data_IF_551114895602
#
_entry.id   IF_551114895602
#
_cell.length_a   1.000
_cell.length_b   1.000
_cell.length_c   1.000
_cell.angle_alpha   90.00
_cell.angle_beta   90.00
_cell.angle_gamma   90.00
#
_symmetry.space_group_name_H-M   'P 1'
#
loop_
_entity.id
_entity.type
_entity.pdbx_description
1 polymer ?
#
# COMPACT_ATOMS: atom_id res chain seq x y z
N UNK A 1 9.04 14.89 5.20
CA UNK A 1 8.46 13.84 6.26
C UNK A 1 7.59 13.68 6.50
N UNK A 2 6.73 12.45 5.64
CA UNK A 2 5.86 12.16 5.53
C UNK A 2 5.15 11.12 6.12
N UNK A 3 4.24 10.52 6.86
CA UNK A 3 3.74 9.36 7.68
C UNK A 3 2.99 8.71 6.70
N UNK A 4 3.22 7.56 6.62
CA UNK A 4 2.24 6.81 5.26
C UNK A 4 1.71 5.31 6.03
N UNK A 5 0.07 5.59 6.23
CA UNK A 5 -0.29 4.02 6.64
C UNK A 5 -1.08 3.91 5.76
N UNK A 6 -0.52 2.61 4.95
CA UNK A 6 -0.90 1.77 3.74
C UNK A 6 -2.05 0.86 4.29
N UNK A 7 -3.13 0.44 3.73
CA UNK A 7 -4.66 0.06 3.86
C UNK A 7 -4.35 -1.19 2.83
N UNK A 8 -4.11 -2.42 3.99
CA UNK A 8 -4.36 -4.00 3.25
C UNK A 8 -5.59 -4.38 3.82
N UNK A 9 -5.76 -4.86 2.37
CA UNK A 9 -7.14 -5.99 2.73
C UNK A 9 -6.81 -7.24 2.09
N UNK A 10 -7.23 -8.00 2.63
CA UNK A 10 -7.12 -9.44 2.28
C UNK A 10 -8.33 -9.79 0.64
N UNK A 11 -9.13 -8.92 1.18
CA UNK A 11 -10.51 -9.08 -0.08
C UNK A 11 -10.32 -8.18 -1.06
N UNK A 12 -9.52 -7.40 -1.17
CA UNK A 12 -8.98 -6.28 -1.80
C UNK A 12 -9.01 -7.39 -3.69
N UNK A 13 -8.97 -5.92 -4.93
CA UNK A 13 -9.10 -6.32 -6.24
C UNK A 13 -7.78 -6.32 -6.48
N UNK A 14 -6.89 -5.76 -5.47
CA UNK A 14 -5.86 -5.32 -6.18
C UNK A 14 -4.57 -6.50 -5.83
N UNK A 15 -3.38 -6.48 -7.10
CA UNK A 15 -2.83 -7.29 -6.47
C UNK A 15 -1.33 -7.09 -5.79
N UNK A 16 -1.92 -6.97 -4.09
CA UNK A 16 -0.77 -6.61 -3.02
C UNK A 16 -0.48 -7.99 -2.67
N UNK A 17 0.92 -8.20 -2.62
CA UNK A 17 1.72 -8.82 -1.70
C UNK A 17 2.79 -8.11 -0.64
N UNK A 18 1.90 -7.92 0.62
CA UNK A 18 2.51 -6.90 1.39
C UNK A 18 4.19 -6.84 1.34
N UNK A 19 4.80 -8.04 1.37
CA UNK A 19 6.36 -8.03 1.25
C UNK A 19 7.04 -7.96 0.25
N UNK A 20 6.39 -7.85 -0.68
CA UNK A 20 6.73 -7.86 -2.59
C UNK A 20 6.44 -6.49 -2.88
N UNK A 21 4.76 -5.99 -3.15
CA UNK A 21 4.16 -5.44 -3.95
C UNK A 21 2.83 -4.44 -3.20
N UNK A 22 2.37 -3.56 -3.74
CA UNK A 22 1.78 -2.90 -2.97
C UNK A 22 1.19 -1.75 -4.29
N UNK A 23 -0.43 -2.41 -4.65
CA UNK A 23 -0.94 -1.97 -5.91
C UNK A 23 -2.01 -1.00 -5.90
N UNK A 24 -1.60 0.36 -6.12
CA UNK A 24 -2.65 1.46 -6.24
C UNK A 24 -3.11 2.14 -7.24
N UNK A 25 -4.30 2.85 -7.46
CA UNK A 25 -4.86 3.82 -8.71
C UNK A 25 -3.46 4.66 -8.17
N UNK A 26 -3.68 5.57 -9.34
CA UNK A 26 -3.15 6.98 -9.58
C UNK A 26 -3.33 8.28 -8.75
N UNK A 27 -3.95 8.17 -8.46
CA UNK A 27 -4.65 9.42 -8.05
C UNK A 27 -4.17 9.01 -6.48
N UNK A 28 -3.57 7.99 -6.44
CA UNK A 28 -2.98 8.35 -4.68
C UNK A 28 -1.14 8.19 -5.31
N UNK A 29 -0.72 8.44 -6.34
CA UNK A 29 0.68 8.51 -6.64
C UNK A 29 1.62 10.30 -5.84
N UNK A 30 0.61 11.18 -5.76
CA UNK A 30 1.57 12.33 -5.25
C UNK A 30 1.55 11.86 -3.79
N UNK A 31 0.80 11.22 -3.24
CA UNK A 31 0.88 10.84 -1.53
C UNK A 31 1.78 9.81 -1.47
N UNK A 32 1.61 8.78 -2.31
CA UNK A 32 2.67 7.55 -1.69
C UNK A 32 4.09 7.99 -2.44
N UNK A 33 4.09 8.87 -3.15
CA UNK A 33 5.40 9.30 -3.79
C UNK A 33 6.51 9.97 -2.50
N UNK A 34 5.66 10.30 -1.53
CA UNK A 34 6.12 11.20 -0.52
C UNK A 34 6.87 10.15 0.76
N UNK A 35 6.47 8.87 0.54
CA UNK A 35 7.04 7.85 1.29
C UNK A 35 7.76 6.97 0.93
N UNK A 36 8.47 7.39 -0.23
CA UNK A 36 9.43 6.83 -1.31
C UNK A 36 11.12 6.73 -0.15
N UNK A 37 11.52 5.36 0.69
CA UNK A 37 12.44 5.50 1.28
C UNK A 37 12.20 6.04 2.55
N UNK A 38 11.01 5.79 2.68
CA UNK A 38 10.32 6.25 4.10
C UNK A 38 10.25 4.38 4.55
N UNK A 39 9.42 4.46 6.01
CA UNK A 39 8.93 3.44 6.50
C UNK A 39 7.17 3.47 6.31
N UNK A 40 6.12 2.98 6.31
CA UNK A 40 5.19 2.74 6.37
C UNK A 40 4.21 1.81 7.09
N UNK A 41 3.24 2.20 7.46
CA UNK A 41 2.69 1.32 8.70
C UNK A 41 1.39 0.56 7.89
N UNK A 42 1.47 -0.75 7.75
CA UNK A 42 0.02 -1.65 7.33
C UNK A 42 -0.70 -1.65 8.34
N UNK A 43 -2.40 -0.86 7.65
CA UNK A 43 -3.55 -1.07 8.35
C UNK A 43 -4.69 -2.03 7.62
N UNK A 44 -5.83 -2.68 8.51
CA UNK A 44 -6.43 -3.64 8.26
C UNK A 44 -7.57 -2.77 8.40
N UNK A 45 -8.62 -2.81 7.68
CA UNK A 45 -10.09 -2.35 8.40
C UNK A 45 -10.70 -3.35 9.11
N UNK A 46 -11.29 -2.50 10.02
CA UNK A 46 -12.16 -3.14 11.02
C UNK A 46 -13.53 -3.76 10.64
N UNK A 47 -13.86 -3.71 9.37
CA UNK A 47 -15.08 -4.06 8.72
C UNK A 47 -14.74 -5.55 7.73
N UNK A 48 -13.74 -5.73 7.67
CA UNK A 48 -13.46 -7.13 7.34
C UNK A 48 -13.25 -8.36 8.35
N UNK A 49 -14.24 -9.38 8.91
CA UNK A 49 -13.69 -9.85 9.59
C UNK A 49 -12.52 -10.58 10.03
N UNK A 50 -11.82 -10.89 11.16
CA UNK A 50 -10.60 -11.24 12.28
C UNK A 50 -9.49 -10.31 11.58
N UNK A 51 -9.36 -9.28 11.24
CA UNK A 51 -8.38 -8.20 11.04
C UNK A 51 -7.93 -7.60 12.63
N UNK A 52 -6.54 -7.51 12.26
CA UNK A 52 -5.36 -6.88 13.51
C UNK A 52 -5.15 -5.59 13.90
N UNK A 53 -5.65 -4.72 12.41
CA UNK A 53 -5.84 -3.16 12.93
C UNK A 53 -4.36 -2.84 12.26
N UNK A 54 -3.45 -2.41 13.01
CA UNK A 54 -2.00 -2.00 12.79
C UNK A 54 -1.29 -2.98 13.02
N UNK A 55 -0.72 -4.12 11.96
CA UNK A 55 -0.07 -5.47 12.28
C UNK A 55 1.11 -5.59 11.55
N UNK A 56 1.43 -4.59 10.73
CA UNK A 56 3.19 -4.72 10.19
C UNK A 56 3.89 -3.52 10.01
N UNK A 57 5.24 -3.43 9.31
CA UNK A 57 5.30 -1.87 8.79
C UNK A 57 6.51 -2.67 7.73
N UNK A 58 6.36 -1.69 6.67
CA UNK A 58 7.66 -1.61 5.42
C UNK A 58 8.12 -0.80 4.97
N UNK A 59 9.24 -0.56 4.76
CA UNK A 59 10.03 0.46 3.98
C UNK A 59 9.40 0.73 2.33
N UNK A 60 9.29 1.34 1.92
CA UNK A 60 9.36 1.77 0.36
C UNK A 60 10.11 1.97 -0.66
N UNK A 61 10.67 1.09 -1.00
CA UNK A 61 11.73 0.73 -1.92
C UNK A 61 11.68 2.33 -3.23
N UNK A 62 10.63 1.72 -4.17
CA UNK A 62 10.39 2.44 -5.20
C UNK A 62 8.92 2.43 -5.99
N UNK A 63 8.37 2.93 -6.50
CA UNK A 63 7.42 3.40 -6.94
C UNK A 63 7.60 3.29 -8.67
N UNK A 64 6.67 2.14 -8.97
CA UNK A 64 6.99 1.97 -10.70
C UNK A 64 5.16 1.86 -11.17
N UNK A 65 5.54 2.21 -12.23
CA UNK A 65 4.13 1.71 -13.10
C UNK A 65 3.61 0.41 -13.18
N UNK A 66 2.29 0.08 -13.24
CA UNK A 66 1.73 -1.21 -13.38
C UNK A 66 2.20 -2.09 -14.87
N UNK A 67 2.60 -3.06 -15.05
CA UNK A 67 2.81 -3.28 -16.59
C UNK A 67 1.40 -3.74 -17.04
N UNK A 68 0.52 -4.08 -16.15
CA UNK A 68 -1.17 -5.10 -16.68
C UNK A 68 -1.89 -3.89 -16.41
N UNK A 69 -1.63 -2.95 -16.07
CA UNK A 69 -3.12 -2.06 -15.70
C UNK A 69 -2.32 -0.40 -15.17
N UNK A 70 -2.49 -0.03 -16.29
CA UNK A 70 -2.00 1.36 -17.22
C UNK A 70 -2.42 2.82 -16.43
N UNK A 71 -3.67 2.59 -15.17
CA UNK A 71 -4.09 3.67 -14.12
C UNK A 71 -3.44 2.98 -13.12
N UNK A 72 -2.31 2.62 -12.74
CA UNK A 72 -2.39 1.60 -11.41
C UNK A 72 -0.19 1.71 -11.49
N UNK A 73 -0.16 2.05 -9.86
CA UNK A 73 1.32 1.76 -9.32
C UNK A 73 1.02 0.79 -8.45
#
# INVERSE_FOLDING_TARGET
MAFGIFIHRTDSIYADVPSEQYQFPRQYLSRARQCEGDWIVYYEPTKVGNTKGYFAVARVREIIPDPGHSDMY
#
